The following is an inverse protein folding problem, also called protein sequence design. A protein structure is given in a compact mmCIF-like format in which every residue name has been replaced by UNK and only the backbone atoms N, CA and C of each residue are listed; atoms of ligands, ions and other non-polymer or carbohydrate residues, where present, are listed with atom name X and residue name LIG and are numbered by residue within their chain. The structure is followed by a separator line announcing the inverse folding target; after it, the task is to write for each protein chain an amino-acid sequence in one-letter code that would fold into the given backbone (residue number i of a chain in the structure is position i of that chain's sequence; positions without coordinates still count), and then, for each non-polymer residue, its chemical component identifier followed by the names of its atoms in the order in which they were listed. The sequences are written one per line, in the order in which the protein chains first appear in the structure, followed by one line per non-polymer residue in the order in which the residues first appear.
data_IF_805805701124
#
_entry.id   IF_805805701124
#
_cell.length_a   1.000
_cell.length_b   1.000
_cell.length_c   1.000
_cell.angle_alpha   90.00
_cell.angle_beta   90.00
_cell.angle_gamma   90.00
#
_symmetry.space_group_name_H-M   'P 1'
#
loop_
_entity.id
_entity.type
_entity.pdbx_description
1 polymer ?
#
# COMPACT_ATOMS: atom_id res chain seq x y z
N UNK A 1 63.48 -5.54 5.93
CA UNK A 1 62.59 -4.51 5.32
C UNK A 1 62.21 -4.93 4.13
N UNK A 2 61.50 -6.19 4.15
CA UNK A 2 59.45 -5.92 4.01
C UNK A 2 59.16 -6.46 3.42
N UNK A 3 58.92 -7.60 2.56
CA UNK A 3 58.02 -8.23 1.70
C UNK A 3 56.41 -8.31 2.30
N UNK A 4 55.63 -7.78 1.60
CA UNK A 4 53.79 -8.05 1.42
C UNK A 4 53.50 -7.91 0.19
N UNK A 5 53.69 -8.65 -0.81
CA UNK A 5 52.49 -9.50 -0.90
C UNK A 5 51.37 -8.87 -1.46
N UNK A 6 51.11 -9.53 -2.77
CA UNK A 6 50.19 -9.47 -3.65
C UNK A 6 49.17 -10.24 -3.33
N UNK A 7 47.63 -9.76 -3.43
CA UNK A 7 46.05 -9.97 -2.82
C UNK A 7 45.87 -10.42 -4.08
N UNK A 8 45.27 -11.80 -4.36
CA UNK A 8 44.46 -12.56 -5.57
C UNK A 8 43.47 -12.32 -4.91
N UNK A 9 42.63 -11.99 -6.67
CA UNK A 9 41.20 -12.29 -6.91
C UNK A 9 40.54 -13.44 -6.95
N UNK A 10 39.87 -13.78 -6.44
CA UNK A 10 39.44 -15.50 -6.40
C UNK A 10 37.99 -15.24 -6.50
N UNK A 11 37.71 -15.66 -8.27
CA UNK A 11 36.33 -15.77 -9.13
C UNK A 11 35.47 -16.90 -8.22
N UNK A 12 34.77 -16.79 -8.30
CA UNK A 12 33.46 -17.38 -7.27
C UNK A 12 32.23 -17.60 -8.74
N UNK A 13 32.69 -19.33 -8.74
CA UNK A 13 31.46 -19.30 -10.05
C UNK A 13 29.71 -19.25 -9.61
N UNK A 14 29.58 -18.91 -10.93
CA UNK A 14 27.88 -19.18 -10.81
C UNK A 14 27.27 -20.90 -10.82
N UNK A 15 26.54 -21.29 -9.89
CA UNK A 15 25.77 -22.34 -9.60
C UNK A 15 24.53 -21.99 -10.14
N UNK A 16 24.30 -23.13 -11.40
CA UNK A 16 22.81 -23.12 -12.14
C UNK A 16 21.83 -24.19 -11.53
N UNK A 17 20.99 -23.67 -10.79
CA UNK A 17 19.73 -24.43 -10.76
C UNK A 17 18.80 -25.34 -11.93
N UNK A 18 18.78 -26.43 -11.85
CA UNK A 18 18.26 -27.15 -12.94
C UNK A 18 16.64 -27.15 -12.38
N UNK A 19 15.96 -26.95 -13.43
CA UNK A 19 14.40 -27.12 -13.76
C UNK A 19 13.57 -28.35 -13.59
N UNK A 20 12.58 -27.98 -12.70
CA UNK A 20 12.02 -29.23 -11.97
C UNK A 20 11.02 -29.52 -13.28
N UNK A 21 10.81 -30.60 -14.01
CA UNK A 21 9.41 -30.65 -14.87
C UNK A 21 9.03 -31.91 -14.17
N UNK A 22 7.99 -31.53 -13.42
CA UNK A 22 6.81 -32.78 -12.77
C UNK A 22 5.47 -32.76 -13.87
N UNK A 23 5.53 -34.26 -14.31
CA UNK A 23 4.15 -34.77 -15.07
C UNK A 23 3.33 -34.47 -14.38
N UNK A 24 1.85 -34.12 -15.76
CA UNK A 24 0.38 -33.98 -15.50
C UNK A 24 -0.21 -35.19 -15.66
N UNK A 25 -0.74 -36.42 -14.60
CA UNK A 25 -1.00 -37.08 -15.10
C UNK A 25 -2.74 -36.71 -14.77
N UNK A 26 -3.61 -37.04 -15.81
CA UNK A 26 -5.11 -36.50 -15.73
C UNK A 26 -5.77 -37.98 -15.44
N UNK A 27 -7.05 -38.15 -14.39
CA UNK A 27 -7.16 -39.35 -14.26
C UNK A 27 -9.26 -38.98 -13.97
N UNK A 28 -9.70 -39.63 -14.62
CA UNK A 28 -11.15 -39.62 -14.90
C UNK A 28 -12.14 -39.78 -14.06
N UNK A 29 -13.35 -39.44 -13.19
CA UNK A 29 -14.30 -40.01 -12.61
C UNK A 29 -14.99 -40.70 -13.50
N UNK A 30 -15.73 -41.98 -13.05
CA UNK A 30 -16.90 -42.63 -13.69
C UNK A 30 -18.04 -42.51 -12.71
N UNK A 31 -19.41 -42.23 -13.36
CA UNK A 31 -20.35 -42.42 -12.66
C UNK A 31 -21.30 -43.42 -12.55
N UNK A 32 -22.00 -44.50 -11.70
CA UNK A 32 -23.80 -45.32 -11.68
C UNK A 32 -24.27 -44.97 -10.63
N UNK A 33 -25.11 -45.41 -10.02
CA UNK A 33 -26.46 -45.73 -10.87
C UNK A 33 -27.63 -45.11 -9.80
N UNK A 34 -28.66 -45.03 -10.51
CA UNK A 34 -29.95 -44.70 -9.73
C UNK A 34 -30.51 -46.56 -9.71
N UNK A 35 -31.31 -46.34 -8.44
CA UNK A 35 -32.65 -47.19 -8.26
C UNK A 35 -33.61 -46.64 -7.69
N UNK A 36 -35.26 -47.20 -7.65
CA UNK A 36 -36.12 -47.26 -7.96
C UNK A 36 -36.96 -47.99 -7.12
N UNK A 37 -37.75 -47.41 -6.56
CA UNK A 37 -38.72 -48.72 -5.81
C UNK A 37 -40.39 -47.74 -5.07
N UNK A 38 -41.01 -47.88 -5.85
CA UNK A 38 -42.68 -47.34 -4.98
C UNK A 38 -43.21 -48.11 -3.46
N UNK A 39 -44.38 -47.74 -3.02
CA UNK A 39 -45.23 -46.88 -2.55
C UNK A 39 -46.31 -47.22 -0.85
N UNK A 40 -46.09 -46.32 -0.75
CA UNK A 40 -47.15 -46.06 0.80
C UNK A 40 -48.11 -47.58 1.25
N UNK A 41 -49.22 -47.02 1.97
CA UNK A 41 -49.38 -45.67 2.80
C UNK A 41 -49.46 -46.24 4.53
N UNK A 42 -49.54 -44.76 5.41
CA UNK A 42 -50.58 -44.92 6.61
C UNK A 42 -50.83 -43.52 7.27
N UNK A 43 -52.05 -43.16 7.58
CA UNK A 43 -52.79 -41.97 8.11
C UNK A 43 -52.19 -40.57 8.70
N UNK A 44 -53.29 -39.85 8.49
CA UNK A 44 -52.37 -38.37 9.04
C UNK A 44 -53.44 -38.29 10.64
N UNK A 45 -53.15 -37.15 11.09
CA UNK A 45 -54.49 -36.65 11.11
C UNK A 45 -53.91 -34.82 11.65
N UNK A 46 -55.00 -33.99 10.64
CA UNK A 46 -55.37 -32.36 10.44
C UNK A 46 -54.42 -31.83 11.56
N UNK A 47 -53.96 -30.92 10.76
CA UNK A 47 -54.41 -29.01 11.89
C UNK A 47 -54.59 -28.64 10.21
N UNK A 48 -55.59 -27.19 11.22
CA UNK A 48 -56.48 -26.44 10.16
C UNK A 48 -55.73 -25.58 9.02
N UNK A 49 -56.79 -25.40 7.78
CA UNK A 49 -56.61 -24.72 6.79
C UNK A 49 -56.95 -23.04 7.29
N UNK A 50 -55.72 -22.53 7.16
CA UNK A 50 -55.83 -20.76 7.83
C UNK A 50 -56.13 -19.72 6.52
N UNK A 51 -56.76 -18.97 5.99
CA UNK A 51 -57.17 -18.19 5.14
C UNK A 51 -56.26 -17.93 4.25
N UNK A 52 -56.13 -17.87 2.84
CA UNK A 52 -55.27 -17.33 2.12
C UNK A 52 -54.90 -15.71 2.20
N UNK A 53 -54.21 -15.31 2.92
CA UNK A 53 -53.32 -13.93 3.04
C UNK A 53 -52.58 -13.59 1.96
N UNK A 54 -53.44 -12.23 1.42
CA UNK A 54 -53.07 -11.73 0.34
C UNK A 54 -51.53 -11.11 0.38
N UNK A 55 -50.65 -12.30 -0.24
CA UNK A 55 -49.03 -11.14 -0.12
C UNK A 55 -48.79 -10.16 -0.31
N UNK A 56 -48.81 -8.73 0.59
CA UNK A 56 -48.47 -7.59 0.26
C UNK A 56 -47.05 -7.60 0.46
N UNK A 57 -46.47 -7.28 -0.77
CA UNK A 57 -45.14 -7.16 -1.74
C UNK A 57 -44.67 -5.92 -0.96
N UNK A 58 -43.65 -6.21 -0.11
CA UNK A 58 -42.47 -5.38 0.37
C UNK A 58 -42.00 -5.08 -0.76
N UNK A 59 -42.74 -3.46 -0.44
CA UNK A 59 -42.06 -2.52 -1.80
C UNK A 59 -40.51 -2.30 -1.06
N UNK A 60 -39.82 -2.87 -2.60
CA UNK A 60 -38.46 -2.71 -2.61
C UNK A 60 -38.46 -1.15 -2.58
N UNK A 61 -37.62 -0.46 -1.40
CA UNK A 61 -36.90 0.84 -1.83
C UNK A 61 -35.53 0.48 -1.79
N UNK A 62 -36.14 1.05 -3.50
CA UNK A 62 -34.64 0.96 -4.20
C UNK A 62 -33.61 2.38 -2.85
N UNK A 63 -32.74 1.50 -2.79
CA UNK A 63 -31.69 2.06 -2.22
C UNK A 63 -31.28 3.12 -3.11
N UNK A 64 -30.98 4.32 -3.18
CA UNK A 64 -30.80 5.94 -3.90
C UNK A 64 -28.95 5.56 -4.09
N UNK A 65 -29.00 5.44 -5.72
CA UNK A 65 -27.88 4.74 -6.08
C UNK A 65 -26.22 5.86 -5.39
N UNK A 66 -25.38 5.18 -4.98
CA UNK A 66 -24.87 5.97 -4.34
C UNK A 66 -24.41 7.28 -5.17
N UNK A 67 -24.45 8.50 -4.25
CA UNK A 67 -23.96 9.70 -5.15
C UNK A 67 -22.12 9.31 -6.04
N UNK A 68 -22.51 9.51 -7.05
CA UNK A 68 -21.31 9.02 -7.87
C UNK A 68 -20.38 10.29 -7.31
N UNK A 69 -18.94 9.43 -6.65
CA UNK A 69 -17.83 9.87 -6.01
C UNK A 69 -17.34 11.05 -6.97
N UNK A 70 -16.97 12.30 -6.50
CA UNK A 70 -16.59 13.36 -7.19
C UNK A 70 -15.62 13.47 -8.10
N UNK A 71 -15.62 13.73 -9.53
CA UNK A 71 -14.59 13.41 -10.68
C UNK A 71 -13.57 13.64 -10.23
N UNK A 72 -12.39 13.20 -10.00
CA UNK A 72 -11.05 13.88 -9.53
C UNK A 72 -10.25 14.17 -10.82
N UNK A 73 -10.17 15.50 -11.02
CA UNK A 73 -9.95 16.06 -12.11
C UNK A 73 -8.16 16.12 -11.90
N UNK A 74 -7.38 16.49 -12.70
CA UNK A 74 -6.15 16.70 -13.15
C UNK A 74 -5.64 17.63 -11.56
N UNK A 75 -6.27 18.70 -11.75
CA UNK A 75 -5.80 19.87 -10.85
C UNK A 75 -5.78 19.33 -9.19
N UNK A 76 -7.08 18.14 -9.03
CA UNK A 76 -7.16 17.63 -8.09
C UNK A 76 -6.16 16.72 -7.33
N UNK A 77 -5.47 16.06 -8.21
CA UNK A 77 -4.06 15.16 -8.11
C UNK A 77 -2.95 15.77 -7.72
N UNK A 78 -2.29 15.24 -6.80
CA UNK A 78 -1.00 15.44 -6.44
C UNK A 78 -0.16 15.86 -7.43
N UNK A 79 0.40 17.19 -7.28
CA UNK A 79 1.61 17.52 -8.30
C UNK A 79 2.37 16.62 -8.57
N UNK A 80 2.67 16.38 -10.14
CA UNK A 80 3.70 15.14 -10.69
C UNK A 80 4.84 15.82 -10.30
N UNK A 81 5.47 14.88 -10.50
CA UNK A 81 7.41 14.94 -10.06
C UNK A 81 8.00 16.21 -10.79
N UNK A 82 9.05 16.33 -10.23
CA UNK A 82 9.84 17.63 -10.55
C UNK A 82 11.07 17.00 -12.23
N UNK A 83 10.92 18.14 -13.08
CA UNK A 83 11.96 17.19 -14.20
C UNK A 83 13.34 17.26 -13.49
N UNK A 84 14.75 16.37 -13.60
CA UNK A 84 15.50 16.46 -13.23
C UNK A 84 16.56 16.71 -14.32
N UNK A 85 17.76 17.00 -14.29
CA UNK A 85 18.71 17.65 -14.59
C UNK A 85 18.77 16.77 -16.48
N UNK A 86 18.64 15.88 -16.82
CA UNK A 86 19.05 15.31 -17.76
C UNK A 86 17.43 15.49 -18.39
N UNK A 87 16.48 15.90 -17.93
CA UNK A 87 15.02 15.62 -18.64
C UNK A 87 15.08 17.15 -18.97
N UNK A 88 15.56 18.27 -17.93
CA UNK A 88 15.66 19.49 -18.49
C UNK A 88 16.79 19.67 -20.01
N UNK A 89 17.87 18.98 -19.86
CA UNK A 89 18.98 18.90 -20.88
C UNK A 89 17.66 18.29 -22.53
N UNK A 90 17.16 17.63 -22.12
CA UNK A 90 16.83 16.70 -23.39
C UNK A 90 15.83 17.40 -23.54
N UNK A 91 14.96 18.02 -22.75
CA UNK A 91 13.84 19.31 -23.59
C UNK A 91 14.53 20.10 -23.78
N UNK A 92 15.71 20.91 -23.53
CA UNK A 92 16.07 22.22 -24.00
C UNK A 92 17.08 21.56 -26.31
N UNK A 93 17.47 20.31 -25.75
CA UNK A 93 17.78 19.77 -26.93
C UNK A 93 17.08 19.73 -27.91
N UNK A 94 15.63 19.18 -27.78
CA UNK A 94 14.56 18.73 -28.66
C UNK A 94 13.90 20.17 -29.06
N UNK A 95 13.74 21.11 -28.34
CA UNK A 95 13.59 22.72 -28.49
C UNK A 95 14.65 23.21 -29.11
N UNK A 96 15.79 22.79 -29.27
CA UNK A 96 16.72 23.29 -30.29
C UNK A 96 17.09 22.09 -31.18
N UNK A 97 16.63 21.52 -31.61
CA UNK A 97 16.64 20.69 -33.09
C UNK A 97 15.76 20.97 -33.59
N UNK A 98 14.58 21.61 -33.14
CA UNK A 98 13.23 22.23 -33.78
C UNK A 98 11.96 20.65 -34.19
N UNK A 99 12.58 19.78 -33.67
CA UNK A 99 11.82 18.20 -33.62
C UNK A 99 10.79 17.70 -32.71
N UNK A 100 9.62 18.16 -32.73
CA UNK A 100 8.76 17.72 -31.49
C UNK A 100 8.63 16.16 -32.29
N UNK A 101 9.21 15.03 -31.33
CA UNK A 101 8.44 13.66 -32.39
C UNK A 101 7.40 13.62 -32.70
N UNK A 102 7.38 12.83 -33.90
CA UNK A 102 6.01 12.78 -34.82
C UNK A 102 5.32 11.28 -34.40
N UNK A 103 6.91 10.29 -34.45
CA UNK A 103 6.18 8.91 -33.71
C UNK A 103 6.85 8.51 -33.08
N UNK A 104 6.70 7.39 -32.30
CA UNK A 104 7.19 6.77 -30.93
C UNK A 104 8.43 6.45 -31.30
N UNK A 105 8.91 5.91 -32.37
CA UNK A 105 10.33 5.16 -32.87
C UNK A 105 11.40 6.91 -32.95
N UNK A 106 11.21 8.12 -33.52
CA UNK A 106 11.59 9.05 -33.43
C UNK A 106 11.53 9.86 -32.40
N UNK A 107 10.33 9.46 -30.93
CA UNK A 107 10.95 9.79 -29.70
C UNK A 107 11.89 8.77 -28.86
N UNK A 108 11.73 7.60 -29.42
CA UNK A 108 12.71 6.63 -28.90
C UNK A 108 14.16 6.96 -29.03
N UNK A 109 14.66 7.35 -30.49
CA UNK A 109 15.45 7.70 -31.03
C UNK A 109 16.21 8.69 -30.31
N UNK A 110 15.49 10.10 -30.35
CA UNK A 110 15.83 11.85 -29.76
C UNK A 110 16.09 11.05 -28.37
N UNK A 111 15.82 10.61 -27.51
CA UNK A 111 15.86 10.14 -26.47
C UNK A 111 17.18 8.96 -26.14
N UNK A 112 17.46 8.39 -27.06
CA UNK A 112 18.99 7.43 -26.46
C UNK A 112 20.06 8.76 -27.34
N UNK A 113 20.14 9.68 -28.11
CA UNK A 113 20.56 10.76 -28.85
C UNK A 113 21.19 11.51 -27.69
N UNK A 114 19.80 11.97 -26.88
CA UNK A 114 19.88 12.96 -25.91
C UNK A 114 20.72 12.16 -24.75
N UNK A 115 20.42 10.58 -24.49
CA UNK A 115 21.25 9.72 -23.60
C UNK A 115 22.74 10.52 -23.70
N UNK A 116 23.36 9.82 -25.16
CA UNK A 116 24.61 9.88 -25.59
C UNK A 116 24.86 11.19 -25.29
N UNK A 117 24.77 11.76 -25.93
CA UNK A 117 25.15 13.47 -25.68
C UNK A 117 25.36 13.74 -24.18
N UNK A 118 24.21 13.95 -23.45
CA UNK A 118 24.60 14.11 -21.61
C UNK A 118 25.68 12.81 -21.24
N UNK A 119 25.75 11.72 -21.94
CA UNK A 119 27.25 11.26 -21.11
C UNK A 119 28.50 11.83 -21.76
N UNK A 120 28.32 12.38 -23.06
CA UNK A 120 29.85 13.03 -23.39
C UNK A 120 29.26 14.34 -23.22
N UNK A 121 28.47 15.45 -22.77
CA UNK A 121 29.13 16.39 -22.08
C UNK A 121 29.77 16.59 -20.76
N UNK A 122 30.56 17.92 -20.62
CA UNK A 122 31.15 17.70 -19.47
C UNK A 122 30.28 18.28 -18.14
N UNK A 123 30.93 17.91 -16.63
CA UNK A 123 30.32 18.08 -15.35
C UNK A 123 30.06 19.85 -15.58
N UNK A 124 30.45 20.48 -16.03
CA UNK A 124 31.01 22.02 -16.23
C UNK A 124 29.23 22.59 -16.95
N UNK A 125 29.09 21.85 -18.02
CA UNK A 125 27.68 21.68 -19.11
C UNK A 125 26.73 21.09 -18.37
N UNK A 126 26.92 20.34 -17.57
CA UNK A 126 26.04 20.09 -16.97
C UNK A 126 25.35 20.57 -15.70
N UNK A 127 26.16 21.44 -14.78
CA UNK A 127 26.08 22.75 -13.81
C UNK A 127 25.08 23.24 -14.04
N UNK A 128 24.40 23.77 -14.62
CA UNK A 128 23.29 25.06 -14.78
C UNK A 128 21.92 23.90 -15.45
N UNK A 129 22.32 22.85 -15.38
CA UNK A 129 20.98 22.09 -15.61
C UNK A 129 20.62 21.42 -14.27
N UNK A 130 21.78 20.90 -13.86
CA UNK A 130 22.18 20.77 -12.04
C UNK A 130 20.97 21.74 -11.38
N UNK A 131 21.76 23.05 -11.19
CA UNK A 131 21.10 23.82 -10.39
C UNK A 131 19.30 24.37 -11.11
N UNK A 132 19.00 24.34 -12.06
CA UNK A 132 17.90 23.99 -12.93
C UNK A 132 17.18 23.18 -11.77
N UNK A 133 17.24 22.28 -11.65
CA UNK A 133 16.66 20.93 -11.33
C UNK A 133 16.66 21.00 -9.81
N UNK A 134 17.51 21.55 -9.41
CA UNK A 134 17.26 21.68 -7.72
C UNK A 134 15.77 23.30 -6.79
N UNK A 135 16.09 24.33 -8.55
CA UNK A 135 15.09 24.69 -7.93
C UNK A 135 13.78 24.27 -8.33
N UNK A 136 13.79 23.34 -9.36
CA UNK A 136 12.33 22.89 -9.39
C UNK A 136 11.67 21.92 -8.66
N UNK A 137 12.58 20.67 -8.23
CA UNK A 137 12.84 19.84 -6.53
C UNK A 137 12.44 20.98 -5.53
N UNK A 138 12.68 22.12 -5.03
CA UNK A 138 12.34 22.98 -3.78
C UNK A 138 10.63 23.99 -4.15
N UNK A 139 10.16 23.80 -5.58
CA UNK A 139 9.04 24.00 -5.89
C UNK A 139 8.05 23.01 -5.67
N UNK A 140 8.48 21.93 -6.38
CA UNK A 140 7.82 20.48 -5.93
C UNK A 140 7.22 20.49 -4.44
N UNK A 141 8.53 20.42 -3.98
CA UNK A 141 8.31 20.01 -2.38
C UNK A 141 7.32 21.32 -1.89
N UNK A 142 7.69 22.24 -2.46
CA UNK A 142 6.32 23.48 -1.99
C UNK A 142 5.21 23.22 -2.01
N UNK A 143 4.65 23.08 -3.37
CA UNK A 143 3.69 22.58 -4.10
C UNK A 143 2.82 21.25 -3.56
N UNK A 144 3.98 20.74 -2.85
CA UNK A 144 3.31 19.15 -2.62
C UNK A 144 2.97 19.48 -1.48
N UNK A 145 3.51 20.22 -0.31
CA UNK A 145 3.44 20.13 0.69
C UNK A 145 2.22 21.20 1.02
N UNK A 146 1.67 22.04 0.36
CA UNK A 146 0.54 23.12 -0.03
C UNK A 146 -0.40 21.83 -0.20
N UNK A 147 -0.24 21.02 -1.43
CA UNK A 147 -1.41 19.80 -1.60
C UNK A 147 -1.54 19.20 -0.29
N UNK A 148 -1.23 18.50 -0.06
CA UNK A 148 -1.34 17.67 1.25
C UNK A 148 -2.05 18.43 2.89
N UNK A 149 -1.36 19.55 2.76
CA UNK A 149 -2.16 20.56 3.89
C UNK A 149 -3.76 21.02 3.75
N UNK A 150 -3.45 21.14 2.37
CA UNK A 150 -5.23 22.02 1.52
C UNK A 150 -5.86 20.90 1.54
N UNK A 151 -5.59 19.78 0.65
CA UNK A 151 -6.39 18.14 0.18
C UNK A 151 -7.69 17.80 1.40
N UNK A 152 -8.68 17.65 0.27
CA UNK A 152 -9.60 16.66 0.96
C UNK A 152 -9.53 15.53 1.45
N UNK A 153 -9.64 15.06 2.50
CA UNK A 153 -9.99 13.51 2.94
C UNK A 153 -10.60 12.97 1.56
N UNK A 154 -11.81 13.12 1.44
CA UNK A 154 -12.54 12.50 0.24
C UNK A 154 -11.73 12.12 -0.68
N UNK A 155 -10.92 13.24 -1.41
CA UNK A 155 -10.60 13.35 -2.53
C UNK A 155 -9.05 12.24 -2.76
N UNK A 156 -8.77 12.56 -1.32
CA UNK A 156 -7.54 11.71 -1.39
C UNK A 156 -7.94 9.90 -1.39
N UNK A 157 -9.03 9.49 -0.73
CA UNK A 157 -9.57 8.15 -0.51
C UNK A 157 -9.74 8.02 -1.43
N UNK A 158 -10.74 8.69 -2.85
CA UNK A 158 -11.03 8.29 -4.38
C UNK A 158 -9.45 8.05 -4.88
N UNK A 159 -8.50 8.86 -4.69
CA UNK A 159 -7.18 8.91 -5.66
C UNK A 159 -6.61 7.37 -5.14
N UNK A 160 -6.69 6.68 -3.84
CA UNK A 160 -6.09 6.03 -3.22
C UNK A 160 -6.67 4.70 -3.70
N UNK A 161 -7.90 5.03 -3.77
CA UNK A 161 -8.83 3.46 -4.45
C UNK A 161 -8.40 3.54 -6.11
N UNK A 162 -8.24 4.66 -6.28
CA UNK A 162 -7.96 4.10 -8.10
C UNK A 162 -5.70 3.92 -8.28
N UNK A 163 -5.65 4.50 -7.36
CA UNK A 163 -3.75 3.69 -7.07
C UNK A 163 -3.59 2.78 -6.93
N UNK A 164 -4.56 1.95 -5.50
CA UNK A 164 -4.51 0.78 -4.99
C UNK A 164 -4.58 -0.30 -6.31
N UNK A 165 -6.01 0.38 -6.84
CA UNK A 165 -6.12 -0.71 -8.36
C UNK A 165 -5.14 -0.95 -8.93
N UNK A 166 -4.05 0.19 -9.81
CA UNK A 166 -2.87 -0.11 -10.33
C UNK A 166 -1.63 -0.33 -9.70
N UNK A 167 -2.53 -1.18 -8.54
CA UNK A 167 -0.72 -1.79 -7.68
C UNK A 167 0.01 -0.87 -7.04
N UNK A 168 -0.14 0.96 -6.62
CA UNK A 168 0.67 1.65 -6.24
C UNK A 168 0.24 1.61 -4.90
N UNK A 169 1.41 1.84 -4.15
CA UNK A 169 1.26 2.33 -3.05
C UNK A 169 0.56 3.42 -2.74
N UNK A 170 -0.26 3.62 -1.68
CA UNK A 170 -1.33 4.98 -0.97
C UNK A 170 -0.94 5.62 -0.93
N UNK A 171 -1.29 7.11 -1.07
CA UNK A 171 -0.74 8.45 -0.63
C UNK A 171 -1.31 8.70 0.58
N UNK A 172 -0.63 9.37 1.93
CA UNK A 172 -0.96 9.74 3.31
C UNK A 172 -0.16 10.72 3.16
N UNK A 173 -1.13 11.70 4.15
CA UNK A 173 -1.28 12.99 4.30
C UNK A 173 -0.02 12.88 5.10
N UNK A 174 0.87 13.67 5.35
CA UNK A 174 1.67 13.83 6.57
C UNK A 174 0.62 14.04 7.64
N UNK A 175 1.50 13.98 9.01
CA UNK A 175 0.52 14.32 10.26
C UNK A 175 1.20 16.06 10.19
N UNK A 176 0.34 16.67 10.56
CA UNK A 176 0.53 17.78 10.79
C UNK A 176 1.64 18.62 11.39
N UNK A 177 2.59 19.21 11.58
CA UNK A 177 3.52 19.79 12.42
C UNK A 177 2.73 20.08 13.31
N UNK A 178 3.60 19.89 14.89
CA UNK A 178 3.19 20.32 15.98
C UNK A 178 1.77 19.23 16.46
N UNK A 179 1.75 18.57 15.73
CA UNK A 179 0.77 17.18 16.18
C UNK A 179 1.38 16.49 17.20
N UNK A 180 1.49 16.32 18.19
CA UNK A 180 2.08 14.32 19.24
C UNK A 180 1.35 13.36 18.57
N UNK A 181 2.11 12.59 18.33
CA UNK A 181 1.65 11.09 18.33
C UNK A 181 0.87 10.44 19.29
N UNK A 182 -0.32 9.87 19.28
CA UNK A 182 -1.16 9.34 20.13
C UNK A 182 -0.65 8.51 20.84
N UNK A 183 -0.57 8.28 22.12
CA UNK A 183 -0.08 7.14 22.98
C UNK A 183 -0.15 5.78 22.69
N UNK A 184 0.82 5.11 22.89
CA UNK A 184 0.89 3.43 22.69
C UNK A 184 -0.32 2.91 23.03
N UNK A 185 -1.58 2.32 22.44
CA UNK A 185 -2.65 1.28 22.77
C UNK A 185 -1.74 0.32 24.28
N UNK A 186 -2.64 0.17 25.17
CA UNK A 186 -2.49 -0.80 26.22
C UNK A 186 -1.92 -2.11 25.53
N UNK A 187 -2.59 -3.02 24.88
CA UNK A 187 -2.31 -3.86 23.81
C UNK A 187 -0.81 -4.08 23.70
N UNK A 188 -0.28 -2.78 22.65
CA UNK A 188 0.94 -2.28 22.18
C UNK A 188 2.00 -2.51 23.07
N UNK A 189 1.84 -1.61 24.00
CA UNK A 189 2.40 -1.59 25.44
C UNK A 189 2.91 -3.12 25.86
N UNK A 190 2.02 -4.02 26.09
CA UNK A 190 2.12 -5.29 26.32
C UNK A 190 2.78 -6.08 25.02
N UNK A 191 2.89 -5.84 23.88
CA UNK A 191 3.74 -6.75 22.74
C UNK A 191 5.04 -5.88 22.78
N UNK A 192 5.25 -4.62 23.40
CA UNK A 192 6.16 -4.00 23.40
C UNK A 192 7.62 -5.11 24.38
N UNK A 193 6.87 -5.25 25.63
CA UNK A 193 7.69 -6.16 26.99
C UNK A 193 7.47 -7.26 26.43
N UNK A 194 6.53 -8.20 25.93
CA UNK A 194 6.32 -10.04 25.28
C UNK A 194 7.74 -9.58 23.84
N UNK A 195 7.65 -8.27 23.31
CA UNK A 195 9.11 -8.73 22.53
C UNK A 195 10.31 -8.64 22.84
N UNK A 196 10.51 -8.48 24.48
CA UNK A 196 11.73 -8.36 25.43
C UNK A 196 11.41 -9.92 25.63
N UNK A 197 10.38 -10.60 26.51
CA UNK A 197 11.03 -11.58 26.57
C UNK A 197 11.25 -12.47 25.60
N UNK A 198 12.02 -13.88 26.25
CA UNK A 198 12.85 -14.94 25.39
C UNK A 198 11.73 -15.53 24.42
N UNK A 199 10.55 -15.61 24.70
CA UNK A 199 9.79 -16.02 23.95
C UNK A 199 9.41 -14.96 23.01
N UNK A 200 9.43 -13.67 22.58
CA UNK A 200 9.08 -12.78 21.50
C UNK A 200 10.03 -12.57 20.88
N UNK A 201 11.26 -12.61 21.80
CA UNK A 201 13.23 -12.42 21.16
C UNK A 201 13.32 -13.94 20.02
N UNK A 202 12.63 -14.89 19.77
CA UNK A 202 12.61 -15.59 19.15
C UNK A 202 11.74 -15.88 18.19
N UNK A 203 10.74 -14.96 18.77
CA UNK A 203 9.70 -15.14 16.69
C UNK A 203 9.78 -13.63 16.24
N UNK A 204 9.96 -13.22 14.91
CA UNK A 204 9.59 -12.93 14.26
C UNK A 204 8.55 -12.09 13.46
N UNK A 205 8.21 -10.55 13.41
CA UNK A 205 7.35 -10.28 12.47
C UNK A 205 5.21 -10.83 12.67
N UNK A 206 4.85 -11.88 11.42
CA UNK A 206 3.77 -12.33 11.87
C UNK A 206 3.69 -13.09 13.09
N UNK A 207 4.79 -14.11 13.35
CA UNK A 207 4.82 -15.18 13.99
C UNK A 207 4.44 -14.36 15.82
N UNK A 208 5.45 -13.50 15.84
CA UNK A 208 5.66 -12.84 17.22
C UNK A 208 4.18 -12.04 17.91
N UNK A 209 3.64 -11.62 16.22
CA UNK A 209 2.09 -11.04 17.00
C UNK A 209 0.87 -12.22 17.01
N UNK A 210 1.16 -13.01 16.31
CA UNK A 210 0.57 -14.12 16.70
C UNK A 210 0.49 -14.39 18.43
N UNK A 211 1.65 -15.24 18.36
CA UNK A 211 1.76 -15.09 20.04
C UNK A 211 1.56 -14.63 20.98
N UNK A 212 2.14 -13.26 20.62
CA UNK A 212 1.34 -11.82 21.50
C UNK A 212 0.10 -11.93 21.81
N UNK A 213 -0.60 -11.97 20.50
CA UNK A 213 -2.07 -12.22 20.89
C UNK A 213 -2.85 -13.40 21.58
N UNK A 214 -2.16 -14.19 21.63
CA UNK A 214 -2.02 -15.20 22.27
C UNK A 214 -2.21 -15.15 23.68
N UNK A 215 -0.99 -15.47 23.96
CA UNK A 215 -0.65 -14.79 25.43
C UNK A 215 -1.21 -13.71 26.03
N UNK A 216 -2.14 -12.47 25.21
CA UNK A 216 -2.69 -11.25 25.60
C UNK A 216 -4.29 -11.93 25.96
N UNK A 217 -4.74 -12.33 24.92
CA UNK A 217 -5.75 -13.34 25.23
C UNK A 217 -5.66 -14.34 27.02
N UNK A 218 -5.06 -14.91 26.93
CA UNK A 218 -5.01 -16.02 28.51
C UNK A 218 -4.57 -15.24 29.36
N UNK A 219 -3.98 -13.99 29.12
CA UNK A 219 -3.85 -12.71 30.55
C UNK A 219 -5.07 -12.77 31.56
N UNK A 220 -5.30 -12.75 32.22
CA UNK A 220 -6.36 -12.19 33.58
C UNK A 220 -6.81 -10.49 33.23
N UNK A 221 -7.63 -10.35 33.72
CA UNK A 221 -7.59 -8.61 33.19
C UNK A 221 -7.13 -8.14 34.21
N UNK A 222 -7.15 -8.43 35.49
CA UNK A 222 -6.07 -7.79 36.21
C UNK A 222 -4.97 -7.12 35.89
N UNK A 223 -3.92 -8.25 35.04
CA UNK A 223 -2.19 -8.30 34.75
C UNK A 223 -3.16 -7.15 33.34
N UNK A 224 -4.22 -7.22 32.70
CA UNK A 224 -4.45 -6.52 31.50
C UNK A 224 -4.12 -4.97 32.29
N UNK A 225 -5.07 -4.79 33.05
CA UNK A 225 -5.53 -3.79 33.47
C UNK A 225 -4.46 -2.75 34.42
N UNK A 226 -3.66 -3.25 34.27
CA UNK A 226 -2.17 -2.71 34.92
C UNK A 226 -1.65 -1.68 33.30
N UNK A 227 -1.77 -2.58 32.46
CA UNK A 227 -1.79 -1.54 30.71
C UNK A 227 -2.62 -0.76 30.10
N UNK A 228 -3.84 -1.21 30.90
CA UNK A 228 -4.99 -0.59 30.09
C UNK A 228 -5.12 0.62 31.00
N UNK A 229 -4.47 0.95 32.66
CA UNK A 229 -4.07 1.89 33.34
C UNK A 229 -3.24 3.01 32.97
N UNK A 230 -2.14 2.21 32.72
CA UNK A 230 -0.72 3.35 31.91
C UNK A 230 -1.49 4.11 30.42
N UNK A 231 -2.10 3.14 29.71
CA UNK A 231 -2.47 3.67 28.72
C UNK A 231 -3.53 4.71 28.94
N UNK A 232 -4.39 4.86 29.86
CA UNK A 232 -5.06 5.81 29.93
C UNK A 232 -4.91 7.46 30.80
N UNK A 233 -3.46 7.00 32.08
CA UNK A 233 -2.79 8.11 32.29
C UNK A 233 -1.96 8.76 31.13
N UNK A 234 -1.54 8.12 29.96
CA UNK A 234 -0.62 8.70 28.70
C UNK A 234 -1.71 9.20 27.55
N UNK A 235 -2.62 8.89 27.49
CA UNK A 235 -3.97 9.63 26.98
C UNK A 235 -4.35 10.92 27.95
N UNK A 236 -4.56 10.69 28.86
CA UNK A 236 -5.01 12.40 29.45
C UNK A 236 -3.77 13.05 29.64
N UNK A 237 -2.57 12.71 29.42
CA UNK A 237 -1.52 13.54 29.64
C UNK A 237 -1.47 13.93 28.12
N UNK A 238 -1.49 13.15 26.61
CA UNK A 238 -1.54 13.29 25.58
C UNK A 238 -2.87 14.56 25.29
N UNK A 239 -3.61 14.08 25.74
CA UNK A 239 -4.52 14.60 26.05
C UNK A 239 -4.76 16.34 26.49
N UNK A 240 -4.35 16.41 27.51
CA UNK A 240 -3.64 18.11 28.23
C UNK A 240 -2.57 18.37 27.02
N UNK A 241 -1.72 18.00 26.46
CA UNK A 241 -0.65 18.84 25.78
C UNK A 241 -1.53 19.18 24.88
N UNK A 242 -2.23 17.69 24.09
CA UNK A 242 -2.72 18.41 22.46
C UNK A 242 -4.12 19.70 22.83
N UNK A 243 -4.09 19.87 24.48
CA UNK A 243 -5.46 20.97 24.94
C UNK A 243 -4.70 21.71 25.07
N UNK A 244 -3.41 21.97 25.75
CA UNK A 244 -2.19 23.39 25.79
C UNK A 244 -1.56 23.64 24.61
N UNK A 245 -2.01 23.29 23.31
CA UNK A 245 -0.87 23.32 22.13
C UNK A 245 -2.23 23.69 20.92
N UNK A 246 -3.29 24.01 21.13
CA UNK A 246 -4.53 24.36 20.06
C UNK A 246 -4.78 25.57 20.85
#
# INVERSE_FOLDING_TARGET
MEKKASSTKATTAGRKRPATKGAKATAKKPAKKASTKAAKPKAKPKSKRVVRGVAKKKRVVRKKRPVKAPRVTLAMAPPRGYPGAFILFHKHRILQVGAPSTSVDQAQQSARDSGAAWHALSEAEKEPFFKQAEVFKEEYKKKRAEYFENNDPKILRTLNKKRVAKGHKKLRNHRPAGQEPKPISSYFRFMAEFRETTEGTHLTGAAAARAAGERWRAMSEEEKDVYKQAWLTDKAEWEKRRQSSS
#
